data_IF_442271184311
#
_entry.id   IF_442271184311
#
_cell.length_a   1.000
_cell.length_b   1.000
_cell.length_c   1.000
_cell.angle_alpha   90.00
_cell.angle_beta   90.00
_cell.angle_gamma   90.00
#
_symmetry.space_group_name_H-M   'P 1'
#
loop_
_entity.id
_entity.type
_entity.pdbx_description
1 polymer ?
#
# COMPACT_ATOMS: atom_id res chain seq x y z
N UNK A 1 3.94 -1.33 -8.96
CA UNK A 1 4.07 -2.03 -8.65
C UNK A 1 3.96 -1.92 -7.59
N UNK A 2 5.12 -1.31 -6.89
CA UNK A 2 5.52 -1.29 -5.15
C UNK A 2 3.92 -1.19 -4.17
N UNK A 3 3.45 -0.21 -4.33
CA UNK A 3 1.83 -0.59 -3.81
C UNK A 3 1.27 -2.46 -3.79
N UNK A 4 1.50 -3.06 -4.42
CA UNK A 4 0.97 -4.20 -5.46
C UNK A 4 1.43 -5.12 -4.40
N UNK A 5 2.35 -5.00 -4.12
CA UNK A 5 3.13 -5.47 -2.84
C UNK A 5 2.99 -5.75 -1.71
N UNK A 6 2.18 -4.32 -1.36
CA UNK A 6 1.28 -4.66 -0.01
C UNK A 6 0.02 -4.82 -0.08
N UNK A 7 -0.51 -4.74 -0.64
CA UNK A 7 -1.47 -5.35 -0.99
C UNK A 7 -2.18 -6.85 -0.80
N UNK A 8 -1.06 -7.71 -1.73
CA UNK A 8 -1.13 -8.63 -2.29
C UNK A 8 -0.57 -9.44 -0.46
N UNK A 9 0.47 -8.85 0.51
CA UNK A 9 1.03 -9.54 1.57
C UNK A 9 0.10 -9.26 2.71
N UNK A 10 -0.86 -8.26 2.80
CA UNK A 10 -1.39 -7.70 3.79
C UNK A 10 -2.86 -8.54 3.97
N UNK A 11 -3.29 -9.17 2.65
CA UNK A 11 -4.28 -10.10 2.67
C UNK A 11 -3.83 -11.44 3.46
N UNK A 12 -4.05 -11.28 4.92
CA UNK A 12 -3.14 -12.22 5.35
C UNK A 12 -3.84 -11.80 7.02
N UNK A 13 -4.92 -12.98 8.15
CA UNK A 13 -5.43 -12.74 9.38
C UNK A 13 -5.38 -14.21 9.89
N UNK A 14 -4.59 -14.31 10.37
CA UNK A 14 -4.91 -15.26 12.04
C UNK A 14 -5.85 -14.85 12.39
N UNK A 15 -6.30 -14.02 12.82
CA UNK A 15 -7.50 -13.36 13.83
C UNK A 15 -8.69 -13.86 13.01
N UNK A 16 -8.78 -14.10 11.97
CA UNK A 16 -10.15 -14.73 10.98
C UNK A 16 -9.52 -16.30 11.17
N UNK A 17 -8.38 -16.55 10.37
CA UNK A 17 -8.01 -17.82 10.24
C UNK A 17 -8.48 -18.73 12.10
N UNK A 18 -8.32 -17.98 13.25
CA UNK A 18 -9.04 -18.73 14.15
C UNK A 18 -10.37 -18.78 15.00
N UNK A 19 -11.15 -18.17 13.67
CA UNK A 19 -12.87 -18.52 13.94
C UNK A 19 -12.81 -19.71 13.07
N UNK A 20 -12.16 -20.82 12.19
CA UNK A 20 -12.74 -21.98 11.56
C UNK A 20 -13.13 -21.05 9.85
N UNK A 21 -12.19 -19.93 9.50
CA UNK A 21 -12.68 -18.88 8.27
C UNK A 21 -11.62 -18.81 7.40
N UNK A 22 -11.25 -18.91 6.25
CA UNK A 22 -9.74 -18.74 5.70
C UNK A 22 -9.78 -16.57 5.53
N UNK A 23 -8.63 -16.46 5.93
CA UNK A 23 -7.77 -15.51 6.69
C UNK A 23 -7.29 -14.82 5.57
N UNK A 24 -7.03 -15.30 4.86
CA UNK A 24 -5.88 -15.15 3.62
C UNK A 24 -4.91 -15.54 3.62
N UNK A 25 -3.90 -15.67 2.46
CA UNK A 25 -2.63 -16.76 2.49
C UNK A 25 -1.71 -15.19 2.31
N UNK A 26 -1.82 -13.99 2.04
CA UNK A 26 -0.45 -13.01 2.60
C UNK A 26 0.51 -13.05 1.02
N UNK A 27 1.38 -13.48 1.03
CA UNK A 27 2.31 -12.86 -0.25
C UNK A 27 2.20 -13.87 -0.97
N UNK A 28 0.74 -14.23 -1.71
CA UNK A 28 0.38 -15.79 -2.49
C UNK A 28 0.13 -15.19 -3.74
N UNK A 29 0.12 -14.07 -4.68
CA UNK A 29 -0.26 -13.72 -6.42
C UNK A 29 -1.96 -13.91 -5.93
N UNK A 30 -2.61 -13.79 -4.83
CA UNK A 30 -4.78 -14.21 -4.66
C UNK A 30 -4.95 -12.51 -5.36
N UNK A 31 -4.09 -11.44 -5.33
CA UNK A 31 -4.61 -10.09 -5.68
C UNK A 31 -4.55 -10.30 -7.16
N UNK A 32 -3.83 -11.24 -8.25
CA UNK A 32 -3.56 -11.07 -9.40
C UNK A 32 -4.67 -12.68 -9.50
N UNK A 33 -4.56 -13.69 -9.18
CA UNK A 33 -5.27 -14.67 -9.49
C UNK A 33 -6.79 -14.78 -9.35
N UNK A 34 -7.55 -13.74 -8.62
CA UNK A 34 -8.48 -13.81 -8.20
C UNK A 34 -9.31 -11.60 -8.55
N UNK A 35 -8.12 -11.51 -9.55
CA UNK A 35 -8.36 -9.86 -9.89
C UNK A 35 -9.66 -9.96 -9.48
N UNK A 36 -10.55 -10.37 -10.62
CA UNK A 36 -12.36 -10.23 -10.63
C UNK A 36 -12.68 -9.98 -9.19
N UNK A 37 -12.30 -10.10 -8.04
CA UNK A 37 -12.85 -9.86 -6.90
C UNK A 37 -11.89 -9.12 -5.67
N UNK A 38 -10.78 -9.39 -5.88
CA UNK A 38 -9.74 -8.48 -4.68
C UNK A 38 -9.85 -7.37 -5.32
N UNK A 39 -9.45 -6.83 -7.02
CA UNK A 39 -9.40 -5.52 -6.84
C UNK A 39 -10.77 -5.04 -6.86
N UNK A 40 -11.75 -5.27 -7.06
CA UNK A 40 -13.09 -4.45 -6.66
C UNK A 40 -13.08 -4.24 -5.10
N UNK A 41 -12.46 -4.79 -4.23
CA UNK A 41 -12.55 -4.19 -3.00
C UNK A 41 -11.78 -2.51 -2.70
N UNK A 42 -12.94 -1.81 -1.52
CA UNK A 42 -12.60 -0.39 -1.30
C UNK A 42 -11.35 -0.12 -1.53
N UNK A 43 -10.38 -0.66 -0.16
CA UNK A 43 -9.23 -0.47 -0.41
C UNK A 43 -8.29 -0.91 -1.77
N UNK A 44 -8.10 -1.46 -2.50
CA UNK A 44 -7.58 -2.30 -3.53
C UNK A 44 -7.92 -0.82 -4.83
N UNK A 45 -9.30 -0.31 -4.83
CA UNK A 45 -9.13 0.09 -6.26
C UNK A 45 -8.10 0.95 -6.62
N UNK A 46 -8.07 0.90 -7.61
CA UNK A 46 -7.08 1.00 -8.75
C UNK A 46 -5.80 0.24 -9.18
N UNK A 47 -5.50 -0.94 -8.28
CA UNK A 47 -4.83 -1.71 -8.46
C UNK A 47 -4.96 -2.92 -9.73
N UNK A 48 -6.12 -2.80 -10.28
CA UNK A 48 -6.81 -3.58 -11.64
C UNK A 48 -5.92 -3.20 -12.64
N UNK A 49 -5.61 -1.80 -12.51
CA UNK A 49 -4.17 -1.66 -14.15
C UNK A 49 -3.62 -2.50 -13.93
N UNK A 50 -3.08 -2.13 -12.39
CA UNK A 50 -1.06 -2.51 -12.89
C UNK A 50 -1.20 -4.32 -12.35
N UNK A 51 -2.76 -4.77 -12.24
CA UNK A 51 -2.54 -6.49 -11.80
C UNK A 51 -2.77 -6.65 -13.65
N UNK A 52 -3.09 -5.51 -14.43
CA UNK A 52 -3.22 -6.14 -16.05
C UNK A 52 -2.45 -6.03 -16.92
N UNK A 53 -1.60 -5.16 -16.21
CA UNK A 53 -0.23 -4.73 -17.19
C UNK A 53 0.95 -5.75 -16.45
N UNK A 54 0.48 -6.43 -15.65
CA UNK A 54 1.78 -7.52 -14.70
C UNK A 54 1.19 -8.63 -15.95
N UNK A 55 0.18 -8.90 -15.82
CA UNK A 55 -0.60 -10.52 -16.28
C UNK A 55 0.16 -10.93 -17.93
N UNK A 56 0.42 -9.97 -18.60
CA UNK A 56 1.31 -10.61 -20.13
C UNK A 56 2.73 -10.71 -19.66
N UNK A 57 3.38 -10.39 -18.35
CA UNK A 57 4.67 -10.40 -18.20
C UNK A 57 4.85 -11.89 -18.01
N UNK A 58 3.79 -12.15 -16.59
CA UNK A 58 3.74 -13.26 -15.66
C UNK A 58 3.14 -14.13 -16.58
N UNK A 59 2.49 -14.09 -17.52
CA UNK A 59 2.21 -15.02 -18.20
C UNK A 59 3.48 -16.06 -19.32
N UNK A 60 4.46 -14.78 -19.57
CA UNK A 60 5.77 -15.21 -20.27
C UNK A 60 6.72 -15.89 -20.13
N UNK A 61 6.28 -15.94 -18.00
CA UNK A 61 7.55 -16.31 -17.33
C UNK A 61 6.92 -17.52 -16.70
N UNK A 62 7.50 -18.91 -16.05
CA UNK A 62 7.71 -19.80 -15.46
C UNK A 62 7.86 -19.74 -14.18
N UNK A 63 6.73 -18.28 -13.62
CA UNK A 63 6.91 -17.86 -11.93
C UNK A 63 5.57 -17.65 -11.28
N UNK A 64 5.52 -18.18 -10.33
CA UNK A 64 4.23 -17.56 -9.47
C UNK A 64 3.40 -16.41 -9.59
N UNK A 65 2.43 -16.09 -9.32
CA UNK A 65 1.92 -14.53 -9.93
C UNK A 65 2.45 -14.39 -8.24
N UNK A 66 2.73 -14.57 -7.12
CA UNK A 66 3.08 -14.04 -5.79
C UNK A 66 4.37 -14.17 -5.63
N UNK A 67 5.47 -14.45 -6.25
CA UNK A 67 6.81 -14.19 -6.52
C UNK A 67 6.97 -13.39 -7.85
N UNK A 68 6.46 -13.31 -8.75
CA UNK A 68 6.27 -12.00 -9.47
C UNK A 68 5.94 -10.60 -9.31
N UNK A 69 5.12 -10.63 -8.35
CA UNK A 69 4.61 -8.91 -7.22
C UNK A 69 5.52 -9.10 -6.60
N UNK A 70 5.94 -9.78 -6.07
CA UNK A 70 7.40 -9.38 -4.93
C UNK A 70 8.56 -8.81 -5.77
N UNK A 71 8.58 -9.39 -6.79
CA UNK A 71 10.01 -9.23 -7.58
C UNK A 71 9.75 -8.08 -8.62
N UNK A 72 9.03 -7.83 -9.03
CA UNK A 72 8.39 -6.67 -9.73
C UNK A 72 8.72 -4.83 -8.60
N UNK A 73 8.23 -5.84 -7.55
CA UNK A 73 8.45 -4.62 -6.42
C UNK A 73 9.90 -4.16 -6.46
N UNK A 74 10.56 -5.28 -5.69
CA UNK A 74 12.18 -5.04 -5.62
C UNK A 74 12.59 -4.44 -7.02
N UNK A 75 12.27 -4.88 -8.05
CA UNK A 75 12.98 -4.49 -9.35
C UNK A 75 12.74 -2.67 -9.59
N UNK A 76 11.35 -2.64 -8.99
CA UNK A 76 10.48 -1.34 -9.19
C UNK A 76 11.35 -0.22 -8.26
N UNK A 77 11.63 -0.59 -7.02
CA UNK A 77 11.82 0.55 -5.78
C UNK A 77 13.82 0.35 -6.30
N UNK A 78 14.27 -0.34 -6.93
CA UNK A 78 15.60 -0.11 -7.35
C UNK A 78 15.71 0.94 -8.20
N UNK A 79 14.79 1.25 -9.24
CA UNK A 79 15.04 2.43 -9.90
C UNK A 79 14.51 3.88 -9.36
N UNK A 80 14.46 3.64 -7.93
CA UNK A 80 14.44 4.97 -7.58
C UNK A 80 15.30 5.28 -6.68
N UNK A 81 16.33 6.77 -7.13
CA UNK A 81 17.37 6.86 -6.58
C UNK A 81 17.58 7.02 -4.91
N UNK A 82 18.07 6.46 -4.40
CA UNK A 82 18.08 6.83 -2.85
C UNK A 82 17.32 4.89 -2.25
N UNK A 83 17.04 4.15 -2.98
CA UNK A 83 16.49 3.29 -2.36
C UNK A 83 17.22 2.15 -2.03
N UNK A 84 16.94 1.65 -1.08
CA UNK A 84 17.39 0.25 -0.51
C UNK A 84 17.74 -1.18 -1.38
N UNK A 85 18.77 -1.79 -1.20
CA UNK A 85 18.65 -3.00 -1.93
C UNK A 85 17.79 -3.78 -1.54
N UNK A 86 16.68 -4.04 -2.07
CA UNK A 86 15.59 -5.05 -1.19
C UNK A 86 16.48 -6.50 -1.37
N UNK A 87 16.22 -7.40 -0.79
CA UNK A 87 16.08 -9.09 -1.04
C UNK A 87 15.12 -9.36 -2.09
N UNK A 88 15.22 -10.26 -2.67
CA UNK A 88 14.29 -11.16 -3.62
C UNK A 88 14.56 -12.13 -3.03
N UNK A 89 13.09 -12.87 -2.51
CA UNK A 89 12.99 -14.70 -2.28
C UNK A 89 12.00 -15.56 -2.72
N UNK A 90 12.37 -16.45 -3.86
CA UNK A 90 11.67 -16.92 -4.51
C UNK A 90 10.74 -18.33 -3.78
N UNK A 91 9.70 -18.72 -4.48
CA UNK A 91 9.05 -19.95 -3.84
C UNK A 91 7.85 -19.52 -3.18
N UNK A 92 6.52 -18.85 -3.32
CA UNK A 92 5.67 -18.43 -3.02
C UNK A 92 4.88 -19.34 -3.96
N UNK A 93 3.79 -20.86 -3.26
CA UNK A 93 3.08 -21.06 -3.53
C UNK A 93 1.45 -20.11 -4.32
N UNK A 94 1.20 -20.71 -5.56
CA UNK A 94 -0.18 -20.01 -6.07
C UNK A 94 -0.99 -19.84 -5.42
N UNK A 95 -1.75 -18.85 -4.81
CA UNK A 95 -3.14 -18.93 -3.94
C UNK A 95 -4.14 -19.60 -4.30
N UNK A 96 -4.95 -20.14 -3.34
CA UNK A 96 -6.14 -21.22 -4.16
C UNK A 96 -7.52 -20.27 -3.47
N UNK A 97 -7.51 -19.37 -2.73
CA UNK A 97 -8.84 -18.78 -2.47
C UNK A 97 -8.17 -17.12 -2.50
N UNK A 98 -9.22 -16.38 -3.13
CA UNK A 98 -9.09 -14.69 -2.63
C UNK A 98 -8.82 -14.85 -0.78
N UNK A 99 -8.29 -13.83 -1.09
CA UNK A 99 -7.95 -13.09 0.58
C UNK A 99 -9.23 -12.07 0.74
N UNK A 100 -10.05 -12.33 1.95
CA UNK A 100 -10.87 -11.49 2.51
C UNK A 100 -10.69 -10.32 2.81
N UNK A 101 -12.16 -9.52 1.98
CA UNK A 101 -12.41 -8.02 2.13
C UNK A 101 -11.87 -7.45 3.34
N UNK A 102 -11.06 -6.12 3.56
CA UNK A 102 -11.35 -5.57 4.81
C UNK A 102 -10.17 -5.83 5.59
N UNK A 103 -8.97 -6.64 4.71
CA UNK A 103 -7.63 -7.00 5.57
C UNK A 103 -6.66 -5.68 5.01
N UNK A 104 -7.11 -5.14 3.85
CA UNK A 104 -6.00 -3.95 3.47
C UNK A 104 -6.61 -2.50 4.71
N UNK A 105 -5.39 -1.89 5.14
CA UNK A 105 -6.10 -0.59 5.31
C UNK A 105 -6.67 0.36 5.00
N UNK A 106 -7.45 1.67 5.03
CA UNK A 106 -8.31 2.59 4.17
C UNK A 106 -7.35 3.78 4.96
N UNK A 107 -7.46 4.77 4.07
CA UNK A 107 -7.00 5.87 4.32
C UNK A 107 -7.66 6.99 5.46
N UNK A 108 -8.56 6.67 5.59
CA UNK A 108 -9.64 7.03 6.72
C UNK A 108 -9.56 6.27 7.93
N UNK A 109 -8.98 4.96 8.01
CA UNK A 109 -8.86 4.37 8.87
C UNK A 109 -7.77 4.86 10.45
N UNK A 110 -8.91 4.39 11.65
CA UNK A 110 -8.37 5.04 12.59
C UNK A 110 -6.65 4.49 12.67
N UNK A 111 -5.35 5.40 13.57
CA UNK A 111 -4.20 4.79 13.95
C UNK A 111 -4.44 3.49 14.80
N UNK A 112 -5.44 3.56 15.86
CA UNK A 112 -5.64 1.86 16.47
C UNK A 112 -5.73 0.85 15.70
N UNK A 113 -6.71 0.86 14.32
CA UNK A 113 -7.13 0.16 13.83
C UNK A 113 -6.16 -0.52 12.65
N UNK A 114 -5.54 0.74 12.45
CA UNK A 114 -4.40 0.28 11.37
C UNK A 114 -3.03 -0.12 12.44
N UNK A 115 -2.97 0.13 13.43
CA UNK A 115 -2.01 -0.88 14.23
C UNK A 115 -2.37 -2.31 14.46
N UNK A 116 -3.28 -2.31 14.78
CA UNK A 116 -4.37 -3.16 15.13
C UNK A 116 -4.12 -4.65 13.72
N UNK A 117 -4.12 -3.96 12.90
CA UNK A 117 -4.23 -4.73 11.86
C UNK A 117 -3.02 -5.26 11.04
N UNK A 118 -1.95 -4.66 11.15
CA UNK A 118 -0.52 -5.18 10.88
C UNK A 118 0.04 -6.00 12.22
N UNK A 119 -0.56 -5.92 13.14
CA UNK A 119 -0.45 -6.59 14.56
C UNK A 119 -1.11 -8.32 14.06
N UNK A 120 -2.13 -8.10 13.85
CA UNK A 120 -2.96 -9.41 13.66
C UNK A 120 -1.77 -9.63 11.78
N UNK A 121 -1.71 -8.96 10.89
CA UNK A 121 -1.28 -9.74 9.65
C UNK A 121 0.17 -10.00 9.67
N UNK A 122 1.20 -9.77 10.80
CA UNK A 122 2.56 -10.11 10.84
C UNK A 122 3.39 -9.60 12.13
N UNK A 123 2.72 -9.21 13.08
CA UNK A 123 3.19 -8.97 14.64
C UNK A 123 4.15 -7.64 14.74
N UNK A 124 3.53 -7.04 13.52
CA UNK A 124 4.27 -5.52 13.23
C UNK A 124 4.23 -4.82 14.44
N UNK A 125 5.06 -3.99 14.68
CA UNK A 125 5.15 -2.85 15.75
C UNK A 125 5.08 -2.04 15.15
N UNK A 126 4.15 -0.64 16.21
CA UNK A 126 4.30 0.55 15.27
C UNK A 126 5.62 1.43 15.07
N UNK A 127 6.88 1.07 15.47
CA UNK A 127 7.94 1.99 14.14
C UNK A 127 7.84 0.83 13.24
N UNK A 128 7.69 -0.61 12.99
CA UNK A 128 7.97 -0.98 11.65
C UNK A 128 6.40 -0.70 10.54
N UNK A 129 5.65 0.06 11.32
CA UNK A 129 4.09 0.44 10.69
C UNK A 129 4.77 1.25 9.55
N UNK A 130 5.52 2.24 10.86
CA UNK A 130 6.06 3.39 9.91
C UNK A 130 6.80 3.24 8.97
N UNK A 131 8.04 2.42 9.28
CA UNK A 131 8.85 2.29 8.21
C UNK A 131 8.43 1.97 6.92
N UNK A 132 7.45 0.98 7.21
CA UNK A 132 6.91 0.69 6.00
C UNK A 132 5.96 1.98 4.90
N UNK A 133 5.60 2.44 5.74
CA UNK A 133 4.62 4.05 5.12
C UNK A 133 6.13 4.88 4.49
N UNK A 134 7.44 4.24 4.75
CA UNK A 134 8.54 5.11 3.84
C UNK A 134 8.25 4.37 1.95
N UNK A 135 7.07 3.53 1.72
CA UNK A 135 7.20 3.55 0.41
C UNK A 135 5.79 5.04 -0.40
N UNK A 136 5.46 6.15 0.83
CA UNK A 136 5.37 6.82 0.53
C UNK A 136 5.73 7.90 -0.33
N UNK A 137 7.29 7.96 0.23
CA UNK A 137 8.38 8.51 -0.23
C UNK A 137 8.33 8.43 -2.27
N UNK A 138 8.06 7.42 -2.97
CA UNK A 138 7.98 7.18 -4.08
C UNK A 138 6.23 6.39 -4.47
N UNK A 139 5.58 7.02 -4.18
CA UNK A 139 4.18 7.43 -4.32
C UNK A 139 3.05 8.43 -4.79
N UNK A 140 2.04 8.34 -5.40
CA UNK A 140 1.42 9.52 -5.46
C UNK A 140 -0.38 8.49 -5.50
N UNK A 141 -1.43 9.47 -5.43
CA UNK A 141 -3.09 8.83 -5.37
C UNK A 141 -3.52 8.93 -6.75
N UNK A 142 -4.39 8.03 -7.25
CA UNK A 142 -4.94 8.26 -8.07
C UNK A 142 -6.22 8.52 -8.17
N UNK A 143 -7.15 8.11 -6.81
CA UNK A 143 -8.33 7.42 -6.38
C UNK A 143 -9.12 8.43 -5.52
N UNK A 144 -8.12 9.10 -4.77
CA UNK A 144 -8.63 9.68 -3.25
C UNK A 144 -9.35 10.86 -3.96
N UNK A 145 -8.78 11.96 -4.41
CA UNK A 145 -9.65 12.67 -5.31
C UNK A 145 -9.13 12.74 -7.17
N UNK A 146 -10.40 12.27 -7.31
CA UNK A 146 -10.57 11.70 -8.95
C UNK A 146 -9.95 12.68 -9.76
N UNK A 147 -10.20 14.10 -9.55
CA UNK A 147 -10.09 15.19 -10.51
C UNK A 147 -8.81 15.44 -10.95
N UNK A 148 -7.63 15.23 -10.19
CA UNK A 148 -6.17 15.31 -10.14
C UNK A 148 -5.27 13.27 -10.03
N UNK A 149 -5.71 12.94 -10.94
CA UNK A 149 -5.25 11.12 -10.53
C UNK A 149 -3.46 11.62 -10.74
N UNK A 150 -2.74 11.08 -9.85
CA UNK A 150 -0.97 11.29 -9.89
C UNK A 150 -0.80 12.54 -8.93
N UNK A 151 -1.29 12.48 -8.10
CA UNK A 151 -1.11 13.47 -7.06
C UNK A 151 0.04 12.58 -5.87
N UNK A 152 1.11 12.98 -5.70
CA UNK A 152 2.02 12.46 -5.09
C UNK A 152 2.15 13.08 -3.21
N UNK A 153 2.53 12.29 -2.40
CA UNK A 153 2.33 12.22 -1.18
C UNK A 153 3.91 13.10 -0.31
N UNK A 154 4.31 13.05 -1.70
CA UNK A 154 5.73 14.37 -1.31
C UNK A 154 6.42 15.28 -2.72
N UNK A 155 7.14 16.39 -1.82
CA UNK A 155 7.49 16.88 -3.50
C UNK A 155 8.69 16.15 -4.33
N UNK A 156 9.14 14.96 -3.71
CA UNK A 156 10.11 14.07 -4.72
C UNK A 156 9.64 12.57 -5.14
N UNK A 157 8.52 12.55 -5.76
CA UNK A 157 7.61 11.14 -5.52
C UNK A 157 8.75 9.97 -6.89
N UNK A 158 9.68 10.44 -7.03
CA UNK A 158 10.75 9.49 -8.18
C UNK A 158 12.39 9.30 -6.87
N UNK A 159 12.08 10.10 -6.13
CA UNK A 159 13.67 9.80 -4.89
C UNK A 159 12.92 8.72 -3.70
N UNK A 160 13.77 8.24 -3.49
CA UNK A 160 13.52 7.50 -2.07
C UNK A 160 14.31 7.97 -1.14
N UNK A 161 13.77 8.87 -0.56
CA UNK A 161 14.66 9.86 0.48
C UNK A 161 13.68 10.01 1.76
N UNK A 162 13.26 11.21 2.61
CA UNK A 162 12.26 11.32 3.74
C UNK A 162 11.93 12.39 3.51
N UNK A 163 11.41 13.17 1.95
CA UNK A 163 10.21 14.28 2.29
C UNK A 163 9.25 14.10 2.73
N UNK A 164 8.90 12.72 2.55
CA UNK A 164 7.59 12.02 3.25
C UNK A 164 7.25 12.54 4.41
N UNK A 165 8.10 12.17 5.11
CA UNK A 165 8.13 12.66 6.95
C UNK A 165 8.21 13.78 7.26
N UNK A 166 8.87 15.00 6.43
CA UNK A 166 9.42 15.94 6.33
C UNK A 166 7.81 16.67 6.38
N UNK A 167 7.60 16.63 5.36
CA UNK A 167 6.30 16.81 4.48
C UNK A 167 4.75 16.45 5.43
N UNK A 168 4.50 15.37 5.72
CA UNK A 168 3.62 15.20 6.18
C UNK A 168 3.40 15.60 7.76
N UNK A 169 4.45 16.35 8.36
CA UNK A 169 4.69 16.79 9.85
C UNK A 169 3.92 18.43 9.66
N UNK A 170 4.39 19.16 8.32
CA UNK A 170 4.24 20.84 7.98
C UNK A 170 2.47 20.98 8.03
N UNK A 171 2.17 21.95 8.57
CA UNK A 171 0.73 22.29 8.99
C UNK A 171 0.14 22.13 7.49
N UNK A 172 -1.20 21.31 7.45
CA UNK A 172 -1.68 21.60 6.02
C UNK A 172 -2.21 22.84 6.05
N UNK A 173 -2.66 23.38 4.74
CA UNK A 173 -3.54 24.91 4.62
C UNK A 173 -4.25 24.90 3.06
N UNK A 174 -4.35 23.51 2.50
CA UNK A 174 -5.10 23.37 1.22
C UNK A 174 -5.41 21.79 0.89
N UNK A 175 -7.03 22.35 -0.10
CA UNK A 175 -6.26 20.81 -0.58
C UNK A 175 -5.57 21.18 -1.90
N UNK A 176 -5.00 20.32 -2.47
CA UNK A 176 -4.43 19.99 -3.87
C UNK A 176 -5.46 20.32 -5.16
N UNK A 177 -6.27 19.82 -5.02
CA UNK A 177 -7.84 19.58 -6.02
C UNK A 177 -9.30 19.88 -5.26
N UNK A 178 -9.94 19.11 -5.12
CA UNK A 178 -11.33 19.41 -4.22
C UNK A 178 -11.07 19.21 -3.19
N UNK A 179 -12.02 19.20 -2.09
CA UNK A 179 -11.91 18.92 -0.66
C UNK A 179 -13.71 18.45 -0.45
N UNK A 180 -13.00 17.74 1.00
CA UNK A 180 -14.41 16.95 1.09
C UNK A 180 -14.32 15.46 0.95
N UNK A 181 -13.09 14.73 0.02
CA UNK A 181 -12.84 13.47 -0.22
C UNK A 181 -12.24 12.58 1.12
N UNK A 182 -13.28 11.42 1.16
CA UNK A 182 -13.00 10.83 2.45
C UNK A 182 -11.26 10.28 2.29
N UNK A 183 -10.67 10.01 3.57
CA UNK A 183 -9.60 10.27 3.67
C UNK A 183 -8.51 10.89 3.35
N UNK A 184 -9.05 12.29 3.31
CA UNK A 184 -8.26 13.41 2.63
C UNK A 184 -8.19 14.63 3.45
N UNK A 185 -6.93 15.27 3.89
CA UNK A 185 -6.90 16.46 4.53
C UNK A 185 -5.73 17.19 4.05
N UNK A 186 -6.00 18.21 4.71
CA UNK A 186 -4.81 19.68 4.10
C UNK A 186 -3.84 19.46 3.89
N UNK A 187 -2.90 19.31 2.44
CA UNK A 187 -1.73 19.15 2.61
C UNK A 187 -1.10 20.71 2.76
N UNK A 188 0.39 20.46 3.26
CA UNK A 188 1.21 21.91 2.87
C UNK A 188 1.83 22.49 1.92
N UNK A 189 1.43 22.08 0.87
CA UNK A 189 2.14 22.35 -0.59
C UNK A 189 1.14 22.12 -1.38
N UNK A 190 0.87 22.88 -3.09
CA UNK A 190 0.29 23.16 -3.66
C UNK A 190 0.72 21.56 -4.45
N UNK A 191 -0.01 20.88 -5.34
CA UNK A 191 0.16 19.73 -5.97
C UNK A 191 0.60 18.68 -5.06
N UNK A 192 0.44 18.41 -3.96
CA UNK A 192 0.54 17.41 -2.86
C UNK A 192 -0.55 17.06 -2.30
N UNK A 193 -0.70 15.96 -1.96
CA UNK A 193 -1.77 15.01 -1.46
C UNK A 193 -1.80 14.29 0.20
N UNK A 194 -2.43 14.76 0.74
CA UNK A 194 -2.11 14.24 2.21
C UNK A 194 -3.32 13.40 2.61
N UNK A 195 -2.79 12.06 3.01
CA UNK A 195 -4.16 11.52 3.82
C UNK A 195 -4.21 11.64 5.00
N UNK A 196 -5.19 10.98 5.34
CA UNK A 196 -6.10 11.22 7.08
C UNK A 196 -4.96 10.09 7.78
N UNK A 197 -4.73 9.34 7.45
CA UNK A 197 -3.73 8.29 8.25
C UNK A 197 -2.47 8.78 8.23
N UNK A 198 -2.26 9.23 7.20
CA UNK A 198 -0.02 9.58 7.31
C UNK A 198 -0.14 10.40 8.07
N UNK A 199 -1.21 11.65 8.12
CA UNK A 199 -1.31 12.89 9.03
C UNK A 199 -1.29 12.50 10.04
N UNK A 200 -2.58 11.32 10.74
CA UNK A 200 -2.45 11.24 12.19
C UNK A 200 -1.69 10.53 13.03
N UNK A 201 -0.84 9.05 11.74
CA UNK A 201 0.37 8.54 12.53
C UNK A 201 1.60 9.62 12.22
N UNK A 202 1.87 10.34 11.71
CA UNK A 202 2.82 11.45 12.17
C UNK A 202 2.45 12.29 13.43
N UNK A 203 1.65 12.12 13.82
CA UNK A 203 1.49 12.75 14.66
C UNK A 203 0.74 12.07 16.55
N UNK A 204 0.53 10.87 16.67
CA UNK A 204 0.45 9.62 17.23
C UNK A 204 1.12 9.43 18.49
N UNK A 205 1.27 9.99 19.60
CA UNK A 205 2.21 9.15 20.84
C UNK A 205 3.10 8.09 20.51
N UNK A 206 2.54 7.23 19.86
CA UNK A 206 3.40 5.40 19.27
C UNK A 206 3.76 5.79 17.85
N UNK A 207 3.84 6.68 17.41
CA UNK A 207 4.53 6.54 16.46
C UNK A 207 5.23 8.01 15.68
N UNK A 208 5.05 9.12 16.26
CA UNK A 208 5.84 10.79 16.38
C UNK A 208 7.21 10.73 16.47
#
# INVERSE_FOLDING_TARGET
SLRLTFHDAIGISPAIAATGVFGGGGADGSIAIFASIETNFHANLGTDEIVMEQAPILARHNITAGDFIQFAGAVGLSNCPGAPQLEFLLGRPAATQPAPDLTVPEPFDTVDSILARFADAGNFTAPQVVWLLSSHTVAAADLVDPTIPGTPFDSTPEQFDTQFFIETQLRGTLFPGTGGNQGEVESPLEGELRLQSDSELARDSRTA
#
